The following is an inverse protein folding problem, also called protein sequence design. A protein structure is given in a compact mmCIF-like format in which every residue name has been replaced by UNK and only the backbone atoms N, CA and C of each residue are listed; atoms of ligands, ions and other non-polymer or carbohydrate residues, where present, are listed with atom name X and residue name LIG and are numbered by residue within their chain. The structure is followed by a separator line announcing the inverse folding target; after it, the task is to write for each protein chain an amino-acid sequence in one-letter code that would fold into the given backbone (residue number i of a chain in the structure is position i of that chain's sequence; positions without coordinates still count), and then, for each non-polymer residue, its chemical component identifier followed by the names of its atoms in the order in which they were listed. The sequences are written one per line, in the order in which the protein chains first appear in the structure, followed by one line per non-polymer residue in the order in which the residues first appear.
data_IF_935301958409
#
_entry.id   IF_935301958409
#
_cell.length_a   1.000
_cell.length_b   1.000
_cell.length_c   1.000
_cell.angle_alpha   90.00
_cell.angle_beta   90.00
_cell.angle_gamma   90.00
#
_symmetry.space_group_name_H-M   'P 1'
#
loop_
_entity.id
_entity.type
_entity.pdbx_description
1 polymer ?
#
# COMPACT_ATOMS: atom_id res chain seq x y z
N UNK A 1 -18.17 11.74 -8.61
CA UNK A 1 -16.87 12.05 -8.04
C UNK A 1 -16.58 13.07 -7.17
N UNK A 2 -16.35 12.95 -5.76
CA UNK A 2 -16.72 13.75 -4.68
C UNK A 2 -17.47 13.73 -3.55
N UNK A 3 -17.36 12.56 -3.34
CA UNK A 3 -17.67 12.91 -1.42
C UNK A 3 -16.60 13.01 -1.18
N UNK A 4 -16.47 14.28 0.10
CA UNK A 4 -15.64 14.46 0.71
C UNK A 4 -14.77 13.06 1.77
N UNK A 5 -14.10 12.93 1.67
CA UNK A 5 -13.56 11.90 2.94
C UNK A 5 -12.84 12.32 3.85
N UNK A 6 -14.34 12.75 5.13
CA UNK A 6 -13.88 13.34 6.48
C UNK A 6 -12.66 12.54 7.26
N UNK A 7 -12.14 13.05 7.62
CA UNK A 7 -10.68 12.53 8.09
C UNK A 7 -9.33 12.63 7.96
N UNK A 8 -9.48 12.66 6.17
CA UNK A 8 -8.33 12.60 5.35
C UNK A 8 -8.42 11.08 4.45
N UNK A 9 -8.34 11.49 3.03
CA UNK A 9 -8.06 10.54 2.18
C UNK A 9 -6.94 9.16 2.72
N UNK A 10 -7.42 8.27 2.87
CA UNK A 10 -6.46 7.07 3.16
C UNK A 10 -6.52 6.60 2.00
N UNK A 11 -5.25 6.09 1.34
CA UNK A 11 -4.75 5.34 -0.07
C UNK A 11 -3.75 4.87 -0.10
N UNK A 12 -4.12 3.82 -1.21
CA UNK A 12 -3.08 2.72 -1.46
C UNK A 12 -2.97 3.23 -3.34
N UNK A 13 -1.31 3.43 -3.26
CA UNK A 13 -1.03 3.58 -4.80
C UNK A 13 -0.06 2.68 -5.50
N UNK A 14 -0.09 2.78 -6.62
CA UNK A 14 0.97 1.86 -7.17
C UNK A 14 1.05 1.94 -8.53
N UNK A 15 2.51 1.98 -8.93
CA UNK A 15 2.73 1.90 -10.57
C UNK A 15 1.41 1.32 -11.38
N UNK A 16 1.03 1.53 -12.52
CA UNK A 16 0.43 1.22 -13.00
C UNK A 16 1.00 0.78 -14.45
N UNK A 17 1.76 1.64 -14.85
CA UNK A 17 2.43 1.79 -16.16
C UNK A 17 4.59 0.98 -15.70
N UNK A 18 5.46 1.08 -16.31
CA UNK A 18 6.49 0.86 -16.58
C UNK A 18 7.25 2.19 -18.21
N UNK A 19 7.91 3.00 -17.37
CA UNK A 19 8.48 4.24 -18.24
C UNK A 19 9.93 4.62 -17.85
N UNK A 20 10.89 4.02 -18.09
CA UNK A 20 12.07 4.72 -17.82
C UNK A 20 12.43 3.68 -17.88
N UNK A 21 14.56 3.36 -17.07
CA UNK A 21 15.52 2.67 -17.15
C UNK A 21 16.00 2.53 -15.28
N UNK A 22 15.03 3.02 -14.67
CA UNK A 22 15.75 2.82 -13.03
C UNK A 22 14.53 2.04 -12.38
N UNK A 23 14.52 1.26 -11.27
CA UNK A 23 13.73 1.08 -10.46
C UNK A 23 12.72 2.39 -9.50
N UNK A 24 11.56 2.36 -9.65
CA UNK A 24 10.94 3.67 -9.10
C UNK A 24 9.57 2.43 -8.66
N UNK A 25 8.68 3.33 -7.41
CA UNK A 25 7.43 3.01 -7.24
C UNK A 25 6.64 4.49 -6.76
N UNK A 26 5.23 3.79 -6.37
CA UNK A 26 4.51 4.98 -6.15
C UNK A 26 4.74 5.26 -4.57
N UNK A 27 4.94 6.55 -4.00
CA UNK A 27 4.91 6.93 -2.69
C UNK A 27 4.16 8.45 -2.61
N UNK A 28 3.48 8.39 -1.23
CA UNK A 28 2.75 9.25 -0.83
C UNK A 28 3.74 10.52 -0.28
N UNK A 29 2.89 11.74 -0.59
CA UNK A 29 3.58 12.82 0.65
C UNK A 29 2.28 14.02 0.73
N UNK A 30 1.23 12.95 1.46
CA UNK A 30 0.40 12.71 2.52
C UNK A 30 -1.13 13.50 1.65
N UNK A 31 -1.80 13.46 2.65
CA UNK A 31 -3.06 13.44 1.88
C UNK A 31 -4.11 14.56 2.73
N UNK A 32 -5.24 15.00 2.23
CA UNK A 32 -6.34 15.92 2.79
C UNK A 32 -7.80 15.17 2.97
N UNK A 33 -8.77 15.65 3.28
CA UNK A 33 -10.37 14.87 3.46
C UNK A 33 -10.64 15.20 2.13
N UNK A 34 -10.09 15.36 0.89
CA UNK A 34 -10.61 15.61 -0.20
C UNK A 34 -9.55 15.32 -1.49
N UNK A 35 -8.10 15.19 -1.13
CA UNK A 35 -6.75 15.18 -2.14
C UNK A 35 -6.00 14.39 -1.48
N UNK A 36 -4.74 13.39 -2.39
CA UNK A 36 -3.91 13.30 -1.46
C UNK A 36 -2.67 13.62 -2.84
N UNK A 37 -1.49 13.51 -2.17
CA UNK A 37 -0.35 13.44 -3.17
C UNK A 37 0.20 12.40 -3.36
N UNK A 38 0.89 12.27 -4.30
CA UNK A 38 1.54 11.23 -5.04
C UNK A 38 2.92 11.07 -6.07
N UNK A 39 4.23 10.41 -5.34
CA UNK A 39 5.04 10.42 -6.22
C UNK A 39 5.65 9.72 -7.00
N UNK A 40 6.47 9.60 -7.94
CA UNK A 40 6.83 8.22 -8.31
C UNK A 40 8.48 8.62 -7.83
N UNK A 41 9.03 7.80 -6.89
CA UNK A 41 9.93 7.13 -6.37
C UNK A 41 11.12 6.34 -6.83
N UNK A 42 12.24 6.67 -7.75
CA UNK A 42 13.14 6.14 -7.68
C UNK A 42 14.48 5.71 -6.88
N UNK A 43 14.69 4.58 -7.10
CA UNK A 43 15.86 4.59 -5.91
C UNK A 43 17.15 4.94 -6.71
N UNK A 44 18.13 4.92 -6.09
CA UNK A 44 20.00 5.52 -6.57
C UNK A 44 20.33 4.03 -6.91
N UNK A 45 20.29 2.93 -7.15
CA UNK A 45 20.68 1.65 -7.18
C UNK A 45 21.56 1.49 -8.36
N UNK A 46 21.08 2.21 -9.39
CA UNK A 46 21.84 2.32 -10.77
C UNK A 46 22.81 3.44 -10.87
N UNK A 47 22.64 4.35 -10.27
CA UNK A 47 23.02 5.90 -10.07
C UNK A 47 22.43 6.70 -8.84
N UNK A 48 23.27 7.85 -9.09
CA UNK A 48 23.12 8.67 -8.14
C UNK A 48 21.54 9.72 -8.62
N UNK A 49 21.10 9.52 -9.84
CA UNK A 49 20.28 10.08 -10.53
C UNK A 49 18.73 10.08 -10.26
N UNK A 50 17.81 11.05 -10.56
CA UNK A 50 16.17 10.75 -9.49
C UNK A 50 15.37 11.48 -10.40
N UNK A 51 15.81 12.17 -11.47
CA UNK A 51 14.84 12.68 -12.84
C UNK A 51 13.94 11.53 -13.15
N UNK A 52 12.71 11.18 -13.03
CA UNK A 52 11.79 10.40 -13.65
C UNK A 52 10.89 10.83 -15.16
N UNK A 53 10.44 9.96 -15.83
CA UNK A 53 9.89 10.39 -16.51
C UNK A 53 8.39 10.53 -15.92
N UNK A 54 7.38 10.49 -17.04
CA UNK A 54 5.84 10.55 -16.26
C UNK A 54 5.41 8.96 -16.51
N UNK A 55 4.68 8.30 -15.30
CA UNK A 55 3.70 7.25 -15.79
C UNK A 55 2.34 7.35 -14.76
N UNK A 56 2.27 6.35 -15.40
CA UNK A 56 0.43 6.07 -14.64
C UNK A 56 0.42 5.53 -13.21
N UNK A 57 0.05 6.11 -12.24
CA UNK A 57 -0.22 5.42 -10.62
C UNK A 57 -2.29 5.13 -10.86
N UNK A 58 -2.20 3.81 -10.41
CA UNK A 58 -3.38 3.73 -9.72
C UNK A 58 -3.74 3.83 -8.68
N UNK A 59 -4.86 3.72 -7.86
CA UNK A 59 -5.36 4.35 -6.76
C UNK A 59 -6.35 3.69 -6.01
N UNK A 60 -6.67 2.69 -4.82
CA UNK A 60 -7.67 3.27 -4.57
C UNK A 60 -8.03 3.83 -3.11
N UNK A 61 -9.49 4.65 -2.83
CA UNK A 61 -9.06 5.67 -1.70
C UNK A 61 -10.17 5.50 -0.84
N UNK A 62 -10.20 5.30 0.16
CA UNK A 62 -11.00 4.64 1.71
C UNK A 62 -10.92 6.57 2.58
N UNK A 63 -12.23 6.00 3.50
CA UNK A 63 -12.77 7.37 4.04
C UNK A 63 -12.01 7.07 5.70
N UNK A 64 -11.94 6.21 5.86
CA UNK A 64 -11.41 5.64 7.46
C UNK A 64 -10.86 4.39 7.14
N UNK A 65 -9.30 3.97 8.47
CA UNK A 65 -9.52 2.82 8.83
C UNK A 65 -10.79 1.78 9.47
N UNK A 66 -10.77 0.61 9.15
CA UNK A 66 -12.10 -0.32 9.11
C UNK A 66 -12.56 -1.07 8.13
N UNK A 67 -13.53 -1.88 8.55
CA UNK A 67 -14.37 -3.18 7.79
C UNK A 67 -15.01 -2.21 6.32
N UNK A 68 -14.78 -2.93 5.10
CA UNK A 68 -15.76 -2.73 3.76
C UNK A 68 -16.52 -4.18 3.92
N UNK A 69 -17.95 -4.40 3.66
CA UNK A 69 -18.84 -5.43 4.05
C UNK A 69 -19.41 -5.22 2.62
N UNK A 70 -19.36 -6.61 2.15
CA UNK A 70 -19.89 -7.28 0.95
C UNK A 70 -21.40 -7.97 1.28
N UNK A 71 -22.51 -7.89 0.46
CA UNK A 71 -23.64 -8.44 0.35
C UNK A 71 -23.49 -10.07 -0.04
N UNK A 72 -23.93 -11.18 0.43
CA UNK A 72 -24.46 -11.25 1.89
C UNK A 72 -23.61 -10.90 3.04
N UNK A 73 -23.67 -9.80 3.66
CA UNK A 73 -22.37 -9.24 4.78
C UNK A 73 -21.22 -10.24 5.20
N UNK A 74 -20.55 -10.44 4.35
CA UNK A 74 -19.38 -11.31 4.23
C UNK A 74 -18.47 -9.91 4.24
N UNK A 75 -17.46 -9.42 5.70
CA UNK A 75 -17.07 -8.35 5.82
C UNK A 75 -15.38 -9.24 5.51
N UNK A 76 -15.04 -8.63 3.99
CA UNK A 76 -14.17 -9.09 3.17
C UNK A 76 -13.01 -8.63 3.13
N UNK A 77 -12.38 -7.34 3.52
CA UNK A 77 -11.82 -6.33 3.79
C UNK A 77 -11.68 -5.83 5.04
N UNK A 78 -10.34 -5.40 5.66
CA UNK A 78 -9.96 -4.72 6.59
C UNK A 78 -8.95 -3.74 5.94
N UNK A 79 -8.74 -2.56 6.90
CA UNK A 79 -8.20 -1.31 6.34
C UNK A 79 -7.64 -1.01 7.63
N UNK A 80 -6.43 -0.25 7.40
CA UNK A 80 -5.34 0.47 8.59
C UNK A 80 -4.21 1.25 8.06
N UNK A 81 -3.81 2.17 9.68
CA UNK A 81 -2.62 3.07 9.47
C UNK A 81 -1.98 2.58 10.56
N UNK A 82 -0.49 2.73 10.36
CA UNK A 82 0.24 2.72 11.23
C UNK A 82 1.39 3.38 11.25
N UNK A 83 2.54 4.14 12.66
CA UNK A 83 3.72 4.33 11.86
C UNK A 83 4.63 3.25 12.30
N UNK A 84 5.34 3.41 10.98
CA UNK A 84 6.54 2.23 10.37
C UNK A 84 8.28 2.87 10.67
N UNK A 85 8.92 2.47 11.24
CA UNK A 85 10.53 2.53 10.89
C UNK A 85 10.82 0.97 9.97
N UNK A 86 12.10 0.67 9.82
CA UNK A 86 12.57 -0.08 9.45
C UNK A 86 12.78 -1.70 10.82
N UNK A 87 12.21 -1.58 12.09
CA UNK A 87 11.96 -2.51 12.44
C UNK A 87 10.68 -3.52 12.25
N UNK A 88 10.56 -4.31 12.41
CA UNK A 88 9.72 -5.14 12.29
C UNK A 88 8.28 -5.39 12.99
N UNK A 89 7.52 -4.86 12.47
CA UNK A 89 5.55 -4.56 13.83
C UNK A 89 4.81 -5.43 13.28
N UNK A 90 4.49 -6.41 14.11
CA UNK A 90 3.26 -7.33 13.79
C UNK A 90 1.94 -6.69 14.16
N UNK A 91 0.91 -6.68 12.85
CA UNK A 91 -0.29 -6.01 13.36
C UNK A 91 -0.86 -7.41 13.49
N UNK A 92 -2.05 -7.60 14.13
CA UNK A 92 -2.87 -8.16 14.70
C UNK A 92 -4.59 -7.57 14.19
N UNK A 93 -5.03 -8.35 12.97
CA UNK A 93 -6.29 -8.29 12.66
C UNK A 93 -7.54 -8.21 13.50
N UNK A 94 -8.72 -7.43 13.68
CA UNK A 94 -10.01 -7.55 13.47
C UNK A 94 -10.32 -8.55 13.27
N UNK A 95 -9.93 -9.44 11.96
CA UNK A 95 -10.91 -10.43 11.20
C UNK A 95 -9.82 -11.81 11.25
N UNK A 96 -10.59 -12.87 11.13
CA UNK A 96 -9.62 -14.37 10.26
C UNK A 96 -9.31 -14.04 8.85
N UNK A 97 -8.82 -14.11 8.09
CA UNK A 97 -9.39 -14.54 6.53
C UNK A 97 -8.11 -15.72 6.61
N UNK A 98 -9.00 -16.77 5.38
CA UNK A 98 -8.48 -17.75 4.91
C UNK A 98 -7.35 -17.82 4.18
N UNK A 99 -7.29 -16.76 3.13
CA UNK A 99 -6.67 -16.38 2.20
C UNK A 99 -6.65 -14.92 1.84
N UNK A 100 -5.40 -14.29 2.97
CA UNK A 100 -5.37 -13.43 2.75
C UNK A 100 -4.53 -12.28 1.98
N UNK A 101 -5.29 -11.41 1.44
CA UNK A 101 -4.63 -10.82 0.05
C UNK A 101 -4.13 -9.37 0.98
N UNK A 102 -2.64 -9.33 1.07
CA UNK A 102 -2.31 -7.88 1.63
C UNK A 102 -1.54 -6.73 0.91
N UNK A 103 -2.33 -5.53 0.95
CA UNK A 103 -1.40 -4.39 0.25
C UNK A 103 -0.96 -3.35 0.58
N UNK A 104 -0.32 -2.73 1.26
CA UNK A 104 0.49 -1.36 2.26
C UNK A 104 1.18 -0.60 1.24
N UNK A 105 1.30 0.75 1.31
CA UNK A 105 1.50 1.61 1.05
C UNK A 105 2.23 3.08 1.77
N UNK A 106 3.72 3.11 1.58
CA UNK A 106 4.00 4.43 2.24
C UNK A 106 3.47 5.63 2.14
N UNK A 107 2.57 6.06 2.82
CA UNK A 107 1.99 7.70 3.35
C UNK A 107 1.99 8.78 3.44
N UNK A 108 3.23 8.69 3.91
CA UNK A 108 4.30 10.01 3.83
C UNK A 108 5.73 9.87 3.84
N UNK A 109 6.17 11.11 3.98
CA UNK A 109 8.08 11.49 3.02
C UNK A 109 8.26 12.22 4.09
N UNK A 110 8.60 11.65 5.39
CA UNK A 110 9.26 12.12 6.17
C UNK A 110 10.60 11.95 6.35
N UNK A 111 11.68 10.88 5.81
CA UNK A 111 12.99 10.54 6.08
C UNK A 111 13.60 11.01 4.21
N UNK A 112 14.83 11.01 4.05
CA UNK A 112 15.05 11.22 2.95
C UNK A 112 15.81 10.06 2.22
N UNK A 113 15.67 8.99 2.93
CA UNK A 113 16.26 7.88 2.12
C UNK A 113 14.68 7.10 1.42
N UNK A 114 14.88 6.64 -0.20
CA UNK A 114 13.50 5.95 -0.27
C UNK A 114 13.66 4.49 0.15
N UNK A 115 12.06 4.42 0.06
CA UNK A 115 11.85 2.96 1.28
C UNK A 115 10.17 2.71 0.71
N UNK A 116 10.34 1.21 0.38
CA UNK A 116 8.84 0.48 0.05
C UNK A 116 8.34 -0.22 1.80
N UNK A 117 7.34 -0.57 1.62
CA UNK A 117 6.28 -1.78 3.23
C UNK A 117 7.11 -3.23 2.34
N UNK A 118 8.05 -3.70 3.26
CA UNK A 118 8.10 -4.80 3.46
C UNK A 118 6.56 -5.52 3.99
N UNK A 119 5.62 -6.63 3.11
CA UNK A 119 4.67 -7.66 4.14
C UNK A 119 5.56 -8.66 4.49
N UNK A 120 5.54 -9.32 5.10
CA UNK A 120 5.55 -11.17 5.77
C UNK A 120 4.84 -11.09 6.82
N UNK A 121 5.25 -12.64 7.25
CA UNK A 121 4.48 -13.57 8.27
C UNK A 121 2.89 -13.30 8.33
N UNK A 122 2.48 -13.77 7.23
CA UNK A 122 1.04 -13.26 7.17
C UNK A 122 0.27 -14.55 6.95
N UNK A 123 -0.61 -14.39 7.98
CA UNK A 123 -1.64 -15.86 8.92
C UNK A 123 -2.48 -14.94 8.26
N UNK A 124 -4.12 -15.92 9.01
CA UNK A 124 -5.08 -15.38 8.86
C UNK A 124 -5.49 -14.55 9.83
N UNK A 125 -4.50 -13.90 11.08
CA UNK A 125 -5.00 -13.32 11.78
C UNK A 125 -3.45 -11.89 12.08
N UNK A 126 -2.66 -12.13 11.37
CA UNK A 126 -1.67 -11.51 11.70
C UNK A 126 -0.66 -11.51 10.49
N UNK A 127 -0.39 -10.32 10.78
CA UNK A 127 0.67 -9.97 9.71
C UNK A 127 1.95 -9.09 9.88
N UNK A 128 3.28 -8.89 9.25
CA UNK A 128 4.06 -8.41 9.85
C UNK A 128 4.46 -7.04 8.65
N UNK A 129 4.79 -6.37 9.16
CA UNK A 129 5.08 -5.18 8.46
C UNK A 129 6.24 -3.97 8.88
N UNK A 130 6.96 -3.89 8.07
CA UNK A 130 8.15 -2.61 8.51
C UNK A 130 8.89 -1.85 7.00
N UNK A 131 9.13 -0.56 7.06
CA UNK A 131 9.80 0.05 5.95
C UNK A 131 11.26 -0.80 5.68
N UNK A 132 11.82 -0.61 4.50
CA UNK A 132 12.80 -1.37 3.91
C UNK A 132 13.31 -0.54 2.78
N UNK A 133 14.84 -0.10 2.99
CA UNK A 133 15.86 0.20 1.93
C UNK A 133 16.08 0.00 1.18
N UNK A 134 16.35 0.43 -0.21
CA UNK A 134 17.41 -0.48 -1.32
C UNK A 134 18.45 -1.32 -0.28
N UNK A 135 19.02 -1.80 -1.14
CA UNK A 135 20.07 -2.88 -0.48
C UNK A 135 21.51 -2.19 -0.77
N UNK A 136 21.52 -1.52 -1.40
CA UNK A 136 22.65 -0.27 -1.01
C UNK A 136 22.78 0.77 -0.38
N UNK A 137 21.43 0.59 1.02
CA UNK A 137 21.76 1.97 1.76
C UNK A 137 21.89 0.90 3.46
N UNK A 138 22.29 1.60 4.23
CA UNK A 138 22.32 1.19 5.69
C UNK A 138 21.20 0.22 6.50
N UNK A 139 19.67 0.46 5.92
CA UNK A 139 18.70 -0.43 5.98
C UNK A 139 18.18 0.59 7.19
N UNK A 140 18.69 1.79 7.91
CA UNK A 140 17.96 2.54 9.04
C UNK A 140 17.12 3.67 8.35
N UNK A 141 15.95 3.80 8.70
CA UNK A 141 14.57 4.70 7.94
C UNK A 141 14.08 5.03 9.41
N UNK A 142 13.65 6.43 9.61
CA UNK A 142 12.93 7.03 10.59
C UNK A 142 11.21 6.65 10.39
N UNK A 143 10.57 6.90 11.10
CA UNK A 143 8.88 6.80 11.00
C UNK A 143 8.57 7.35 9.60
N UNK A 144 7.69 6.33 9.26
CA UNK A 144 6.83 6.95 8.06
C UNK A 144 5.38 6.37 8.54
N UNK A 145 4.52 7.04 8.05
CA UNK A 145 2.74 6.41 8.28
C UNK A 145 2.96 5.56 6.86
N UNK A 146 2.03 4.68 7.30
CA UNK A 146 1.80 3.31 6.44
C UNK A 146 0.18 2.98 6.52
N UNK A 147 -0.22 2.99 5.43
CA UNK A 147 -1.58 2.54 5.39
C UNK A 147 -1.48 1.46 4.69
N UNK A 148 -2.32 0.01 4.87
CA UNK A 148 -2.29 -0.93 4.50
C UNK A 148 -3.96 -1.70 4.44
N UNK A 149 -4.16 -2.90 3.24
CA UNK A 149 -5.37 -3.37 3.32
C UNK A 149 -4.98 -4.76 3.57
N UNK A 150 -5.94 -5.40 3.87
CA UNK A 150 -6.37 -6.83 3.50
C UNK A 150 -7.78 -7.33 3.26
N UNK A 151 -7.63 -8.26 2.37
CA UNK A 151 -9.07 -8.55 1.69
C UNK A 151 -8.68 -10.04 1.33
N UNK A 152 -10.11 -10.65 1.71
CA UNK A 152 -10.20 -12.23 1.33
C UNK A 152 -10.18 -12.97 -0.08
N UNK A 153 -8.98 -13.24 -0.58
CA UNK A 153 -9.07 -13.81 -1.98
C UNK A 153 -10.50 -14.12 -2.79
N UNK A 154 -10.79 -13.80 -3.84
CA UNK A 154 -12.13 -14.09 -4.14
C UNK A 154 -12.62 -12.75 -4.89
N UNK A 155 -14.34 -12.77 -5.52
CA UNK A 155 -14.99 -12.00 -6.07
C UNK A 155 -15.73 -11.45 -5.31
N UNK A 156 -16.03 -10.37 -5.19
CA UNK A 156 -16.75 -10.23 -3.76
C UNK A 156 -17.96 -8.93 -4.65
N UNK A 157 -19.01 -8.84 -4.32
CA UNK A 157 -20.22 -7.50 -4.94
C UNK A 157 -20.66 -6.78 -3.29
N UNK A 158 -20.28 -5.50 -3.45
CA UNK A 158 -20.16 -4.52 -2.59
C UNK A 158 -21.55 -4.35 -2.33
N UNK A 159 -22.31 -3.54 -1.79
CA UNK A 159 -23.49 -3.42 -1.13
C UNK A 159 -24.11 -2.32 -2.38
N UNK A 160 -23.32 -1.47 -2.83
CA UNK A 160 -23.71 -0.61 -3.84
C UNK A 160 -23.55 -1.61 -5.52
N UNK A 161 -23.56 -2.85 -5.40
CA UNK A 161 -23.23 -3.58 -6.43
C UNK A 161 -21.69 -3.86 -7.42
N UNK A 162 -20.87 -2.72 -6.55
CA UNK A 162 -19.22 -2.78 -6.95
C UNK A 162 -18.77 -4.32 -7.13
N UNK A 163 -18.35 -4.54 -8.13
CA UNK A 163 -17.26 -5.90 -7.90
C UNK A 163 -16.05 -5.57 -7.68
N UNK A 164 -15.86 -6.49 -6.49
CA UNK A 164 -14.57 -6.72 -6.04
C UNK A 164 -13.78 -7.96 -6.16
N UNK A 165 -12.76 -7.99 -6.80
CA UNK A 165 -11.81 -9.40 -7.04
C UNK A 165 -10.49 -8.95 -6.89
N UNK A 166 -10.10 -9.98 -5.31
CA UNK A 166 -8.44 -9.46 -4.61
C UNK A 166 -8.27 -11.27 -4.96
N UNK A 167 -6.61 -11.14 -5.03
CA UNK A 167 -6.12 -12.61 -5.48
C UNK A 167 -4.30 -12.41 -5.70
N UNK A 168 -4.02 -13.18 -5.41
CA UNK A 168 -2.51 -13.43 -5.69
C UNK A 168 -1.86 -14.54 -6.46
N UNK A 169 -0.86 -13.67 -7.47
CA UNK A 169 -0.56 -14.32 -8.36
C UNK A 169 1.30 -14.53 -7.93
N UNK A 170 1.76 -15.45 -8.49
CA UNK A 170 3.12 -15.83 -8.71
C UNK A 170 3.39 -15.78 -9.73
N UNK A 171 4.96 -15.65 -10.14
CA UNK A 171 6.13 -15.60 -11.14
C UNK A 171 7.06 -15.80 -10.93
N UNK A 172 7.95 -16.57 -11.89
CA UNK A 172 9.37 -16.23 -11.55
C UNK A 172 9.68 -16.34 -12.81
N UNK A 173 9.09 -15.39 -13.57
CA UNK A 173 9.53 -14.93 -14.98
C UNK A 173 10.30 -13.22 -14.44
N UNK A 174 11.39 -12.47 -14.97
CA UNK A 174 12.05 -11.33 -15.18
C UNK A 174 11.45 -10.62 -16.40
N UNK A 175 10.90 -9.94 -16.24
CA UNK A 175 10.35 -9.17 -17.19
C UNK A 175 11.53 -8.54 -18.07
#
# INVERSE_FOLDING_TARGET
LGAGMAGGANVIAALSSFAGANPAWARGNGSTNAAFDVSVEEDTSRDSETTHIAESVDYFAFNQAGILSAAPRQDVLETGRLTLDHNPQTVTLERSYDNPVVIAHVATENGPQPVNVRVSGVSGRDLTLQLQEPNHLDGAHVDEAVNYMVVEAGSWVLPDGTLLEAGKAQSHKLS
#
